data_IF_644913031891
#
_entry.id   IF_644913031891
#
_cell.length_a   1.000
_cell.length_b   1.000
_cell.length_c   1.000
_cell.angle_alpha   90.00
_cell.angle_beta   90.00
_cell.angle_gamma   90.00
#
_symmetry.space_group_name_H-M   'P 1'
#
loop_
_entity.id
_entity.type
_entity.pdbx_description
1 polymer ?
#
# COMPACT_ATOMS: atom_id res chain seq x y z
N UNK A 1 -11.83 -29.12 6.31
CA UNK A 1 -11.47 -28.09 5.89
C UNK A 1 -11.08 -28.67 4.00
N UNK A 2 -11.14 -27.23 3.64
CA UNK A 2 -10.99 -27.23 1.86
C UNK A 2 -9.91 -26.83 2.01
N UNK A 3 -9.05 -27.47 1.97
CA UNK A 3 -7.40 -27.00 1.43
C UNK A 3 -7.27 -27.41 0.16
N UNK A 4 -6.81 -26.19 -0.49
CA UNK A 4 -6.38 -26.20 -2.13
C UNK A 4 -4.90 -25.97 -2.51
N UNK A 5 -4.32 -26.49 -2.97
CA UNK A 5 -3.16 -26.63 -3.33
C UNK A 5 -2.53 -25.24 -4.22
N UNK A 6 -3.57 -25.00 -4.81
CA UNK A 6 -3.29 -23.12 -5.49
C UNK A 6 -3.11 -22.16 -4.11
N UNK A 7 -3.97 -22.23 -2.91
CA UNK A 7 -3.97 -21.41 -2.10
C UNK A 7 -2.65 -21.28 -1.03
N UNK A 8 -1.97 -20.40 -0.61
CA UNK A 8 -1.38 -20.20 0.34
C UNK A 8 -2.15 -21.02 1.72
N UNK A 9 -0.97 -21.85 2.49
CA UNK A 9 -1.67 -22.68 3.62
C UNK A 9 -2.41 -21.48 4.50
N UNK A 10 -1.65 -20.08 4.99
CA UNK A 10 -2.33 -19.50 5.25
C UNK A 10 -3.58 -18.74 4.89
N UNK A 11 -4.03 -18.70 4.20
CA UNK A 11 -5.44 -18.27 3.15
C UNK A 11 -6.04 -19.89 3.47
N UNK A 12 -5.75 -20.57 3.12
CA UNK A 12 -6.63 -21.77 3.70
C UNK A 12 -6.83 -22.38 5.06
N UNK A 13 -5.85 -21.45 5.83
CA UNK A 13 -6.10 -21.67 7.74
C UNK A 13 -7.11 -20.63 7.64
N UNK A 14 -6.80 -19.05 7.21
CA UNK A 14 -8.00 -18.03 7.25
C UNK A 14 -9.10 -18.37 6.73
N UNK A 15 -9.51 -19.04 5.50
CA UNK A 15 -11.12 -19.53 5.21
C UNK A 15 -11.79 -20.23 6.11
N UNK A 16 -11.08 -21.34 6.63
CA UNK A 16 -11.45 -22.52 7.57
C UNK A 16 -11.97 -21.75 9.19
N UNK A 17 -11.24 -20.63 9.57
CA UNK A 17 -11.49 -20.43 10.41
C UNK A 17 -12.41 -19.34 11.27
N UNK A 18 -12.74 -19.53 12.53
CA UNK A 18 -14.06 -18.32 12.98
C UNK A 18 -13.69 -17.38 12.87
N UNK A 19 -14.88 -16.00 12.40
CA UNK A 19 -14.37 -15.06 12.85
C UNK A 19 -13.57 -14.59 14.22
N UNK A 20 -13.88 -15.53 15.13
CA UNK A 20 -13.42 -15.29 16.58
C UNK A 20 -12.34 -15.56 16.63
N UNK A 21 -11.71 -16.90 16.20
CA UNK A 21 -9.92 -17.12 15.65
C UNK A 21 -9.58 -16.34 14.70
N UNK A 22 -10.01 -15.61 14.31
CA UNK A 22 -9.20 -14.47 12.93
C UNK A 22 -8.50 -13.56 13.57
N UNK A 23 -9.98 -12.75 14.61
CA UNK A 23 -10.29 -11.95 15.23
C UNK A 23 -8.50 -11.82 16.23
N UNK A 24 -8.28 -13.42 16.80
CA UNK A 24 -6.97 -13.78 17.72
C UNK A 24 -6.13 -13.79 17.17
N UNK A 25 -5.74 -13.88 15.99
CA UNK A 25 -4.70 -13.95 15.11
C UNK A 25 -4.10 -12.76 14.82
N UNK A 26 -2.92 -12.35 14.87
CA UNK A 26 -1.92 -11.14 13.64
C UNK A 26 -1.90 -11.39 13.14
N UNK A 27 -2.12 -12.84 12.34
CA UNK A 27 -2.05 -13.11 10.85
C UNK A 27 -3.17 -13.51 9.89
N UNK A 28 -4.01 -14.46 10.91
CA UNK A 28 -5.48 -14.70 9.97
C UNK A 28 -6.02 -13.42 9.10
N UNK A 29 -6.49 -12.61 9.98
CA UNK A 29 -7.08 -11.24 9.66
C UNK A 29 -6.42 -10.85 8.42
N UNK A 30 -5.43 -11.11 7.64
CA UNK A 30 -4.62 -9.55 6.93
C UNK A 30 -5.02 -9.56 5.41
N UNK A 31 -5.61 -8.92 5.19
CA UNK A 31 -6.53 -9.11 4.00
C UNK A 31 -7.88 -8.91 3.93
N UNK A 32 -8.73 -9.06 4.99
CA UNK A 32 -10.24 -9.32 4.86
C UNK A 32 -10.50 -8.43 5.49
N UNK A 33 -12.01 -7.97 5.20
CA UNK A 33 -12.63 -6.56 5.37
C UNK A 33 -14.22 -7.46 6.02
N UNK A 34 -13.95 -7.22 7.18
CA UNK A 34 -14.81 -7.73 8.32
C UNK A 34 -16.75 -7.30 7.46
N UNK A 35 -16.79 -5.82 7.20
CA UNK A 35 -18.18 -5.40 6.93
C UNK A 35 -18.37 -5.87 5.74
N UNK A 36 -17.63 -6.21 4.85
CA UNK A 36 -18.38 -6.03 3.31
C UNK A 36 -17.77 -7.91 3.35
N UNK A 37 -17.36 -8.25 4.22
CA UNK A 37 -16.97 -9.87 4.06
C UNK A 37 -15.89 -9.86 2.80
N UNK A 38 -15.18 -9.06 2.79
CA UNK A 38 -14.30 -9.21 1.56
C UNK A 38 -13.07 -9.75 1.71
N UNK A 39 -11.94 -10.46 0.53
CA UNK A 39 -10.63 -10.79 0.76
C UNK A 39 -9.93 -9.65 -0.21
N UNK A 40 -8.98 -9.16 0.35
CA UNK A 40 -7.76 -9.01 -0.93
C UNK A 40 -6.67 -9.88 -0.63
N UNK A 41 -6.10 -10.41 -1.97
CA UNK A 41 -5.74 -11.53 -2.28
C UNK A 41 -4.71 -10.84 -3.31
N UNK A 42 -3.48 -11.52 -3.25
CA UNK A 42 -2.26 -11.50 -4.45
C UNK A 42 -2.36 -12.89 -5.29
N UNK A 43 -2.85 -12.44 -6.65
CA UNK A 43 -2.54 -13.76 -7.62
C UNK A 43 -1.03 -13.84 -8.47
N UNK A 44 -0.81 -14.66 -9.05
CA UNK A 44 -0.08 -14.98 -9.74
C UNK A 44 -1.25 -15.90 -10.83
N UNK A 45 -1.15 -15.44 -11.69
CA UNK A 45 -2.01 -16.10 -13.44
C UNK A 45 -1.11 -15.95 -14.74
N UNK A 46 -1.72 -16.87 -15.54
CA UNK A 46 -1.45 -16.45 -16.96
C UNK A 46 -2.23 -16.20 -17.55
N UNK A 47 -1.55 -15.35 -19.00
CA UNK A 47 -2.86 -14.86 -19.39
C UNK A 47 -3.62 -13.51 -19.10
N UNK A 48 -5.18 -13.32 -19.93
CA UNK A 48 -6.02 -12.22 -19.37
C UNK A 48 -6.76 -12.30 -17.90
N UNK A 49 -7.05 -11.50 -17.24
CA UNK A 49 -8.16 -11.12 -16.21
C UNK A 49 -9.19 -10.79 -16.61
N UNK A 50 -9.60 -10.03 -17.85
CA UNK A 50 -10.95 -9.09 -18.59
C UNK A 50 -11.97 -9.93 -17.94
N UNK A 51 -11.95 -11.17 -19.05
CA UNK A 51 -13.42 -12.18 -18.56
C UNK A 51 -13.41 -11.98 -17.44
N UNK A 52 -12.55 -12.47 -16.44
CA UNK A 52 -12.98 -13.08 -14.79
C UNK A 52 -13.39 -11.47 -14.51
N UNK A 53 -13.06 -10.16 -14.43
CA UNK A 53 -13.70 -9.14 -14.25
C UNK A 53 -15.18 -8.22 -14.57
N UNK A 54 -15.07 -8.87 -16.37
CA UNK A 54 -17.02 -8.73 -16.68
C UNK A 54 -17.63 -10.33 -16.52
N UNK A 55 -17.23 -11.14 -16.06
CA UNK A 55 -18.12 -12.00 -15.07
C UNK A 55 -18.51 -11.83 -13.90
N UNK A 56 -17.51 -10.99 -13.08
CA UNK A 56 -17.99 -11.08 -11.40
C UNK A 56 -17.56 -9.43 -11.37
N UNK A 57 -18.64 -8.69 -11.79
CA UNK A 57 -18.11 -7.18 -11.22
C UNK A 57 -18.00 -6.56 -10.12
N UNK A 58 -18.02 -8.04 -9.06
CA UNK A 58 -18.02 -7.87 -7.27
C UNK A 58 -16.22 -7.84 -7.37
N UNK A 59 -15.71 -8.44 -8.11
CA UNK A 59 -13.77 -8.14 -8.16
C UNK A 59 -13.46 -7.76 -8.59
N UNK A 60 -13.04 -6.28 -8.02
CA UNK A 60 -11.67 -5.48 -8.16
C UNK A 60 -10.62 -5.89 -8.72
N UNK A 61 -9.65 -5.56 -9.57
CA UNK A 61 -8.75 -6.98 -10.10
C UNK A 61 -7.81 -5.64 -10.41
N UNK A 62 -6.80 -5.14 -9.46
CA UNK A 62 -5.63 -4.30 -9.89
C UNK A 62 -4.39 -5.36 -10.75
N UNK A 63 -3.77 -4.59 -11.78
CA UNK A 63 -3.04 -5.90 -12.94
C UNK A 63 -1.67 -5.41 -12.20
N UNK A 64 -0.46 -6.31 -11.86
CA UNK A 64 0.96 -6.07 -11.66
C UNK A 64 1.53 -5.88 -12.76
N UNK A 65 3.22 -5.96 -12.79
CA UNK A 65 3.85 -6.58 -13.49
C UNK A 65 3.95 -7.87 -13.15
N UNK A 66 4.99 -8.79 -14.00
CA UNK A 66 5.02 -9.61 -14.33
C UNK A 66 4.21 -11.12 -14.14
N UNK A 67 2.95 -10.99 -14.47
CA UNK A 67 1.62 -11.83 -14.74
C UNK A 67 1.26 -12.11 -13.06
N UNK A 68 1.08 -10.75 -12.16
CA UNK A 68 0.42 -11.05 -10.97
C UNK A 68 -0.83 -9.99 -11.15
N UNK A 69 -1.76 -10.26 -9.99
CA UNK A 69 -2.51 -8.73 -9.85
C UNK A 69 -3.18 -8.99 -8.33
N UNK A 70 -3.60 -7.77 -8.01
CA UNK A 70 -4.21 -7.79 -6.18
C UNK A 70 -5.62 -7.79 -6.93
N UNK A 71 -6.27 -8.70 -6.14
CA UNK A 71 -7.77 -9.06 -6.78
C UNK A 71 -8.15 -8.87 -4.88
N UNK A 72 -9.52 -7.85 -5.22
CA UNK A 72 -10.59 -7.73 -3.81
C UNK A 72 -11.58 -8.48 -4.24
N UNK A 73 -12.09 -9.24 -3.29
CA UNK A 73 -13.30 -10.08 -3.83
C UNK A 73 -13.81 -10.55 -2.57
N UNK A 74 -15.75 -10.43 -2.65
CA UNK A 74 -16.41 -11.12 -1.70
C UNK A 74 -15.77 -12.85 -1.20
N UNK A 75 -15.63 -13.56 -0.20
CA UNK A 75 -15.12 -14.49 0.64
C UNK A 75 -15.69 -15.64 -0.51
N UNK A 76 -17.00 -16.03 -0.84
CA UNK A 76 -17.80 -16.96 -1.23
C UNK A 76 -17.01 -17.09 -3.25
N UNK A 77 -16.60 -15.96 -3.01
CA UNK A 77 -16.01 -15.94 -4.72
C UNK A 77 -14.53 -16.67 -4.56
N UNK A 78 -13.94 -17.08 -3.62
CA UNK A 78 -12.44 -17.29 -3.24
C UNK A 78 -12.45 -18.60 -4.09
N UNK A 79 -13.28 -19.67 -4.20
CA UNK A 79 -13.85 -21.46 -4.87
C UNK A 79 -13.77 -20.28 -6.37
N UNK A 80 -14.43 -19.41 -6.72
CA UNK A 80 -14.23 -19.54 -7.93
C UNK A 80 -13.38 -18.92 -8.62
N UNK A 81 -12.73 -18.01 -7.88
CA UNK A 81 -11.34 -17.50 -8.55
C UNK A 81 -10.45 -18.69 -8.62
N UNK A 82 -10.30 -19.74 -7.06
CA UNK A 82 -9.33 -21.01 -7.24
C UNK A 82 -9.59 -21.87 -8.62
N UNK A 83 -10.82 -22.22 -8.81
CA UNK A 83 -11.13 -22.91 -9.77
C UNK A 83 -10.56 -22.46 -11.79
N UNK A 84 -10.35 -21.40 -11.77
CA UNK A 84 -10.05 -20.56 -12.78
C UNK A 84 -8.69 -21.04 -13.24
N UNK A 85 -8.78 -22.01 -14.64
CA UNK A 85 -7.48 -22.27 -15.23
C UNK A 85 -6.53 -21.27 -15.59
N UNK A 86 -6.16 -20.08 -15.43
CA UNK A 86 -5.46 -18.79 -15.52
C UNK A 86 -5.27 -18.61 -14.39
N UNK A 87 -5.83 -18.87 -12.86
CA UNK A 87 -4.88 -19.04 -11.93
C UNK A 87 -3.80 -19.92 -11.50
N UNK A 88 -3.00 -19.45 -11.33
CA UNK A 88 -1.43 -20.36 -11.03
C UNK A 88 -1.97 -20.47 -9.31
N UNK A 89 -1.58 -19.45 -8.33
CA UNK A 89 -1.47 -19.54 -7.17
C UNK A 89 -1.80 -18.28 -6.47
N UNK A 90 -2.68 -18.37 -5.21
CA UNK A 90 -3.38 -17.38 -4.61
C UNK A 90 -2.73 -17.31 -3.49
N UNK A 91 -2.27 -16.20 -2.23
CA UNK A 91 -1.84 -15.86 -1.10
C UNK A 91 -2.07 -14.56 -0.41
N UNK A 92 -2.52 -14.44 0.14
CA UNK A 92 -3.11 -13.34 1.17
C UNK A 92 -2.07 -12.47 1.53
N UNK A 93 -2.46 -11.20 1.94
CA UNK A 93 -1.14 -10.06 2.11
C UNK A 93 -0.56 -10.62 3.51
N UNK A 94 0.48 -10.20 3.50
CA UNK A 94 1.49 -10.50 4.30
C UNK A 94 1.73 -8.81 5.61
N UNK A 95 1.97 -9.21 7.10
CA UNK A 95 1.86 -7.84 7.62
C UNK A 95 3.48 -7.74 7.87
N UNK A 96 3.89 -6.62 7.48
CA UNK A 96 4.74 -6.10 7.61
C UNK A 96 5.35 -5.76 8.77
N UNK A 97 6.43 -6.06 9.43
CA UNK A 97 7.18 -5.37 10.39
C UNK A 97 8.16 -4.58 10.51
N UNK A 98 8.30 -3.71 11.55
CA UNK A 98 9.42 -2.44 11.33
C UNK A 98 10.99 -3.33 11.58
N UNK A 99 12.10 -2.91 11.05
CA UNK A 99 13.60 -3.84 10.97
C UNK A 99 14.55 -2.98 10.01
N UNK A 100 14.58 -2.01 10.60
CA UNK A 100 15.49 -0.65 10.18
C UNK A 100 16.99 -0.40 10.99
N UNK A 101 17.05 -0.63 12.02
CA UNK A 101 18.28 0.12 12.93
C UNK A 101 19.40 -0.19 12.67
N UNK A 102 20.02 -0.84 11.54
CA UNK A 102 21.01 -1.47 11.04
C UNK A 102 21.42 -1.44 10.12
N UNK A 103 20.78 -1.07 9.07
CA UNK A 103 20.68 -0.85 7.07
C UNK A 103 21.84 -0.20 6.72
N UNK A 104 22.58 0.76 7.48
CA UNK A 104 23.20 2.14 6.96
C UNK A 104 24.67 2.04 6.89
N UNK A 105 25.07 1.34 8.48
CA UNK A 105 26.07 0.81 8.88
C UNK A 105 26.47 -0.38 7.76
N UNK A 106 25.51 -1.53 7.77
CA UNK A 106 26.13 -2.70 7.12
C UNK A 106 25.99 -2.67 5.91
N UNK A 107 25.52 -1.16 5.03
CA UNK A 107 25.58 -0.90 3.63
C UNK A 107 26.79 -0.20 3.19
N UNK A 108 27.65 -0.53 4.01
CA UNK A 108 28.90 0.96 3.85
C UNK A 108 28.39 1.83 3.23
N UNK A 109 27.48 2.48 3.18
CA UNK A 109 26.97 3.83 2.14
C UNK A 109 27.30 5.12 2.81
N UNK A 110 27.80 5.36 3.54
CA UNK A 110 28.27 6.61 4.17
C UNK A 110 29.28 7.14 3.17
N UNK A 111 30.66 6.26 3.09
CA UNK A 111 31.98 6.91 2.67
C UNK A 111 31.28 7.58 1.00
N UNK A 112 30.37 7.57 0.39
CA UNK A 112 29.56 7.87 -0.54
C UNK A 112 29.39 9.44 -0.88
N UNK A 113 28.99 9.59 0.47
CA UNK A 113 27.97 10.83 0.60
C UNK A 113 29.76 12.16 0.82
N UNK A 114 30.79 11.30 0.60
CA UNK A 114 32.12 12.38 0.89
C UNK A 114 32.01 12.55 -0.61
N UNK A 115 33.35 14.15 -0.29
CA UNK A 115 33.75 15.01 -1.37
C UNK A 115 33.85 13.97 -2.35
N UNK A 116 34.92 12.93 -2.04
CA UNK A 116 35.26 11.87 -3.24
C UNK A 116 34.17 11.56 -4.03
N UNK A 117 32.75 11.13 -4.08
CA UNK A 117 32.17 10.66 -4.92
C UNK A 117 30.60 11.51 -4.88
N UNK A 118 30.84 12.76 -3.69
CA UNK A 118 29.51 13.61 -3.92
C UNK A 118 28.14 12.89 -4.56
N UNK A 119 27.90 11.77 -4.28
CA UNK A 119 26.33 10.97 -4.54
C UNK A 119 25.00 11.97 -3.44
N UNK A 120 24.45 12.62 -3.67
CA UNK A 120 23.57 13.80 -2.83
C UNK A 120 22.29 12.91 -3.10
N UNK A 121 21.91 11.82 -4.43
CA UNK A 121 20.98 11.40 -4.60
C UNK A 121 19.86 12.41 -5.70
N UNK A 122 20.46 13.62 -6.28
CA UNK A 122 20.10 14.59 -6.68
C UNK A 122 19.20 13.93 -8.23
N UNK A 123 18.02 14.02 -8.39
CA UNK A 123 17.56 13.60 -9.38
C UNK A 123 17.01 12.45 -9.66
N UNK A 124 17.36 11.56 -8.46
CA UNK A 124 16.76 10.35 -8.10
C UNK A 124 15.35 10.45 -7.34
N UNK A 125 14.32 9.90 -7.60
CA UNK A 125 13.24 9.62 -7.35
C UNK A 125 13.52 8.47 -5.99
N UNK A 126 13.12 8.66 -4.97
CA UNK A 126 12.90 7.54 -3.62
C UNK A 126 11.28 7.19 -3.37
N UNK A 127 11.04 5.82 -3.78
CA UNK A 127 9.90 5.36 -3.40
C UNK A 127 9.86 4.58 -1.62
N UNK A 128 9.14 5.13 -0.70
CA UNK A 128 8.76 4.53 0.23
C UNK A 128 7.67 4.42 0.68
N UNK A 129 7.50 2.71 0.86
CA UNK A 129 6.07 1.72 1.72
C UNK A 129 6.41 1.98 3.26
N UNK A 130 5.56 2.89 3.64
CA UNK A 130 5.63 2.52 5.01
C UNK A 130 4.49 3.21 5.73
N UNK A 131 4.63 3.42 7.12
CA UNK A 131 3.16 4.27 7.89
C UNK A 131 2.94 5.74 7.17
N UNK A 132 3.69 6.07 6.51
CA UNK A 132 2.60 7.44 6.27
C UNK A 132 4.14 8.37 6.30
N UNK A 133 4.25 9.65 6.27
CA UNK A 133 5.10 10.48 6.20
C UNK A 133 4.51 12.23 6.75
N UNK A 134 5.25 12.49 7.78
CA UNK A 134 4.72 13.89 8.72
C UNK A 134 5.23 14.96 7.26
N UNK A 135 4.60 15.24 6.75
CA UNK A 135 5.07 16.27 5.54
C UNK A 135 4.93 17.85 6.22
N UNK A 136 4.64 18.15 7.21
CA UNK A 136 5.12 19.20 7.84
C UNK A 136 6.70 19.33 8.16
N UNK A 137 7.40 18.31 8.37
CA UNK A 137 8.41 17.93 9.00
C UNK A 137 9.33 18.97 8.41
N UNK A 138 10.34 19.72 8.99
CA UNK A 138 11.53 20.55 8.34
C UNK A 138 12.24 19.79 7.28
N UNK A 139 12.86 18.56 7.54
CA UNK A 139 13.32 17.76 6.60
C UNK A 139 13.12 17.71 5.04
N UNK A 140 11.74 17.62 4.86
CA UNK A 140 10.75 17.15 3.87
C UNK A 140 10.56 18.74 3.24
N UNK A 141 10.89 19.66 3.53
CA UNK A 141 10.79 20.95 3.18
C UNK A 141 12.31 21.65 2.87
N UNK A 142 11.93 22.46 1.23
CA UNK A 142 13.12 22.94 0.86
C UNK A 142 13.49 24.69 1.22
N UNK A 143 14.71 24.82 1.32
CA UNK A 143 15.04 26.47 1.94
C UNK A 143 13.94 27.44 1.21
N UNK A 144 13.69 27.10 0.43
CA UNK A 144 12.20 28.02 -0.88
C UNK A 144 10.61 27.95 0.05
N UNK A 145 10.78 27.02 1.22
CA UNK A 145 9.67 26.67 1.88
C UNK A 145 8.75 25.70 0.85
N UNK A 146 9.54 25.32 -0.14
CA UNK A 146 8.43 23.96 -1.01
C UNK A 146 8.76 22.66 -0.21
N UNK A 147 7.90 21.54 -1.07
CA UNK A 147 7.99 20.15 -0.77
C UNK A 147 8.91 19.58 -1.42
N UNK A 148 9.71 18.50 -0.76
CA UNK A 148 10.84 17.61 -1.09
C UNK A 148 10.06 16.08 -2.44
N UNK A 149 8.69 16.64 -1.15
CA UNK A 149 7.94 15.18 -1.56
C UNK A 149 7.15 15.38 -2.94
N UNK A 150 7.56 14.22 -3.87
CA UNK A 150 6.72 14.42 -5.26
C UNK A 150 5.31 14.37 -5.11
N UNK A 151 5.32 12.75 -4.51
CA UNK A 151 3.89 11.95 -4.25
C UNK A 151 3.54 11.82 -3.20
N UNK A 152 2.78 11.88 -2.41
CA UNK A 152 1.88 11.23 -1.29
C UNK A 152 0.95 10.33 -1.41
N UNK A 153 0.68 8.57 -1.88
CA UNK A 153 -0.63 7.99 -1.11
C UNK A 153 -0.59 7.93 0.20
N UNK A 154 -1.63 8.11 0.61
CA UNK A 154 -2.39 7.57 1.42
C UNK A 154 -3.47 6.56 1.66
N UNK A 155 -3.29 5.46 1.48
CA UNK A 155 -3.92 4.37 1.27
C UNK A 155 -5.10 3.99 2.80
N UNK A 156 -4.98 5.09 3.64
CA UNK A 156 -6.16 5.18 4.68
C UNK A 156 -7.20 5.62 4.55
N UNK A 157 -7.10 6.84 3.81
CA UNK A 157 -8.06 7.82 3.21
C UNK A 157 -8.80 7.52 2.40
N UNK A 158 -10.15 7.80 2.49
CA UNK A 158 -11.39 7.48 1.36
C UNK A 158 -11.69 9.15 1.04
N UNK A 159 -11.48 8.37 -0.97
CA UNK A 159 -11.80 10.06 -1.31
C UNK A 159 -12.54 10.61 -1.15
N UNK A 160 -13.13 12.07 -0.28
CA UNK A 160 -14.25 12.87 0.12
C UNK A 160 -14.52 13.95 -1.08
N UNK A 161 -13.48 14.62 -1.66
CA UNK A 161 -13.75 15.45 -2.76
C UNK A 161 -13.86 15.01 -4.27
N UNK A 162 -14.05 16.12 -4.82
CA UNK A 162 -13.58 16.34 -6.57
C UNK A 162 -12.70 16.06 -6.79
N UNK A 163 -11.64 16.25 -5.89
CA UNK A 163 -9.87 16.24 -5.88
C UNK A 163 -9.24 15.01 -5.40
N UNK A 164 -9.84 14.41 -5.01
CA UNK A 164 -9.91 13.27 -3.50
C UNK A 164 -9.67 11.72 -4.66
N UNK A 165 -8.50 11.54 -5.30
CA UNK A 165 -8.41 9.72 -6.21
C UNK A 165 -7.30 9.56 -5.91
N UNK A 166 -7.44 7.98 -5.83
CA UNK A 166 -6.45 7.15 -5.63
C UNK A 166 -5.09 7.35 -6.94
N UNK A 167 -3.75 7.22 -7.03
CA UNK A 167 -3.41 6.76 -7.97
C UNK A 167 -3.67 6.18 -9.38
N UNK A 168 -3.14 6.60 -10.84
CA UNK A 168 -3.69 5.96 -11.91
C UNK A 168 -3.60 4.34 -11.79
N UNK A 169 -4.25 3.36 -11.97
CA UNK A 169 -4.66 1.97 -11.80
C UNK A 169 -4.51 1.90 -10.28
N UNK A 170 -5.10 2.83 -9.61
CA UNK A 170 -5.48 2.07 -7.99
C UNK A 170 -6.96 2.15 -7.55
N UNK A 171 -7.16 1.77 -6.86
CA UNK A 171 -8.64 1.92 -6.27
C UNK A 171 -9.14 2.19 -4.85
N UNK A 172 -7.78 2.33 -4.24
CA UNK A 172 -8.28 2.86 -2.78
C UNK A 172 -6.92 3.82 -2.46
N UNK A 173 -7.60 4.71 -1.45
CA UNK A 173 -6.43 5.95 -1.04
C UNK A 173 -6.84 7.47 -1.64
N UNK A 174 -5.93 7.92 -1.01
CA UNK A 174 -6.31 9.66 -2.07
C UNK A 174 -4.45 9.75 -1.98
N UNK A 175 -4.01 10.12 -3.29
CA UNK A 175 -2.93 10.47 -3.78
C UNK A 175 -3.39 12.62 -3.58
N UNK A 176 -1.85 12.83 -2.75
CA UNK A 176 -1.28 14.12 -2.85
C UNK A 176 -0.07 14.60 -4.10
N UNK A 177 -0.39 15.26 -4.90
CA UNK A 177 0.93 16.15 -5.25
C UNK A 177 1.87 16.71 -4.60
N UNK A 178 2.79 17.26 -5.34
CA UNK A 178 3.86 18.62 -4.51
C UNK A 178 2.80 19.39 -4.62
N UNK A 179 2.09 19.65 -5.70
CA UNK A 179 1.34 21.20 -5.59
C UNK A 179 0.13 21.70 -4.33
N UNK A 180 -0.48 20.36 -4.28
CA UNK A 180 -1.32 20.19 -3.16
C UNK A 180 -0.98 20.14 -1.82
N UNK A 181 0.47 19.54 -1.18
CA UNK A 181 1.63 19.44 -0.40
C UNK A 181 1.87 21.23 -0.10
N UNK A 182 2.20 21.76 -0.98
CA UNK A 182 2.81 23.09 -1.03
C UNK A 182 1.64 24.16 -0.60
N UNK A 183 0.67 23.28 -1.52
CA UNK A 183 -0.67 24.52 -0.70
C UNK A 183 -1.35 24.39 0.53
N UNK A 184 -0.70 22.73 0.95
CA UNK A 184 -0.93 22.77 2.37
C UNK A 184 0.12 23.38 3.74
N UNK A 185 1.28 23.37 2.42
CA UNK A 185 2.45 24.23 3.76
C UNK A 185 2.44 25.81 3.70
N UNK A 186 1.46 26.24 2.91
CA UNK A 186 1.92 27.78 2.94
C UNK A 186 0.08 28.51 3.98
N UNK A 187 -0.32 27.46 4.31
CA UNK A 187 -1.52 27.55 5.25
C UNK A 187 -0.69 28.05 6.91
N UNK A 188 -1.63 29.23 7.55
CA UNK A 188 -1.19 30.10 8.61
C UNK A 188 -1.29 28.86 10.26
N UNK A 189 -1.91 27.36 9.95
CA UNK A 189 -1.71 26.75 11.15
C UNK A 189 -2.04 25.23 10.65
N UNK A 190 -1.18 24.28 11.15
CA UNK A 190 -1.62 22.80 11.18
C UNK A 190 -3.03 22.20 11.03
N UNK A 191 -3.56 22.79 11.76
CA UNK A 191 -5.17 22.23 11.11
C UNK A 191 -6.09 23.28 9.78
N UNK A 192 -5.48 23.58 9.49
CA UNK A 192 -5.66 24.19 7.99
C UNK A 192 -4.54 23.54 7.06
N UNK A 193 -3.68 23.26 6.77
CA UNK A 193 -2.69 22.63 6.63
C UNK A 193 -3.25 21.32 6.27
N UNK A 194 -3.77 20.30 7.38
CA UNK A 194 -4.28 19.11 7.57
C UNK A 194 -6.05 19.08 6.58
N UNK A 195 -6.47 20.21 6.72
CA UNK A 195 -7.95 20.42 5.77
C UNK A 195 -7.66 20.32 4.38
N UNK A 196 -6.65 20.43 4.39
CA UNK A 196 -6.01 20.35 2.54
C UNK A 196 -5.44 19.31 2.37
N UNK A 197 -3.99 18.91 3.02
CA UNK A 197 -3.36 16.71 2.98
C UNK A 197 -4.12 16.34 4.51
N UNK A 198 -4.79 15.59 4.81
CA UNK A 198 -5.02 15.66 5.45
C UNK A 198 -4.34 13.66 6.59
N UNK A 199 -3.16 13.73 5.58
CA UNK A 199 -2.41 12.53 5.55
C UNK A 199 -1.52 12.56 6.82
N UNK A 200 -1.25 11.38 7.60
CA UNK A 200 -1.10 11.59 8.86
C UNK A 200 0.17 10.32 9.36
N UNK A 201 1.47 10.97 9.69
CA UNK A 201 1.56 9.65 9.97
C UNK A 201 2.01 9.65 11.58
N UNK A 202 0.97 8.11 11.95
CA UNK A 202 0.36 8.25 13.65
C UNK A 202 1.51 7.35 13.97
N UNK A 203 2.71 6.13 13.49
CA UNK A 203 3.18 5.78 13.77
C UNK A 203 4.74 6.67 14.29
N UNK A 204 5.08 7.77 13.29
CA UNK A 204 6.34 8.47 13.22
C UNK A 204 7.51 7.92 12.63
N UNK A 205 7.01 6.00 12.49
CA UNK A 205 8.33 5.26 11.73
C UNK A 205 8.80 5.55 10.37
N UNK A 206 7.52 5.88 9.39
CA UNK A 206 7.89 6.03 7.84
C UNK A 206 8.44 7.56 7.94
N UNK A 207 8.00 8.43 8.58
CA UNK A 207 8.81 9.75 8.41
C UNK A 207 9.99 9.98 9.63
N UNK A 208 10.89 9.18 10.18
CA UNK A 208 11.89 8.72 10.49
C UNK A 208 12.90 7.91 9.47
N UNK A 209 11.95 6.94 9.07
CA UNK A 209 13.17 6.34 7.82
C UNK A 209 12.80 7.41 6.24
#
# INVERSE_FOLDING_TARGET
MNYDPKRENLLNLALDATPEEREKSLELGVGYEPLEQTWEVIVKHSGSLAALGEAYPRMQIVQLSNEYAVITLPQELIEVLTNRTEIEYIEKPKRLFFAVDQAIRASCITPLYGEEFGLSGKNCLVCIVDSGIDYLHPDFINADGTTRIAYLWDQTLRAAGENDAPPEGFLTGVEFDADRINLALRQNSVQEARAICPSVDVSGHGTHV
#
